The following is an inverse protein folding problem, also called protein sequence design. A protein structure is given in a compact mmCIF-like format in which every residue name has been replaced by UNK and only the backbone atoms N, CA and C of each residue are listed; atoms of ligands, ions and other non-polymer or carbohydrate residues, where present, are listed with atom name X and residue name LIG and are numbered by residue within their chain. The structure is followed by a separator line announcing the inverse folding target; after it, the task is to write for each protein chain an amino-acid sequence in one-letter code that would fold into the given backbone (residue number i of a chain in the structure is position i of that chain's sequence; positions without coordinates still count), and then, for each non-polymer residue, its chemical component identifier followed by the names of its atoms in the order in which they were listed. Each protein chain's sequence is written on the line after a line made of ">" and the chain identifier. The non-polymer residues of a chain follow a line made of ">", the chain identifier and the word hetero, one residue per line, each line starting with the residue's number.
data_IF_605903272820
#
_entry.id   IF_605903272820
#
_cell.length_a   1.000
_cell.length_b   1.000
_cell.length_c   1.000
_cell.angle_alpha   90.00
_cell.angle_beta   90.00
_cell.angle_gamma   90.00
#
_symmetry.space_group_name_H-M   'P 1'
#
loop_
_entity.id
_entity.type
_entity.pdbx_description
1 polymer ?
#
# COMPACT_ATOMS: atom_id res chain seq x y z
N UNK A 1 -25.34 1.64 -9.01
CA UNK A 1 -24.15 2.83 -8.96
C UNK A 1 -23.77 3.02 -7.80
N UNK A 2 -24.29 2.56 -6.51
CA UNK A 2 -23.78 2.73 -5.30
C UNK A 2 -22.30 1.89 -5.02
N UNK A 3 -22.56 0.74 -5.12
CA UNK A 3 -21.07 -0.42 -5.05
C UNK A 3 -19.75 0.28 -5.19
N UNK A 4 -19.72 0.33 -6.95
CA UNK A 4 -18.42 0.92 -7.42
C UNK A 4 -17.74 2.44 -7.18
N UNK A 5 -19.05 3.11 -6.30
CA UNK A 5 -18.31 4.21 -6.17
C UNK A 5 -17.68 4.67 -4.64
N UNK A 6 -18.46 3.15 -3.53
CA UNK A 6 -17.48 2.13 -2.73
C UNK A 6 -16.62 2.26 -2.90
N UNK A 7 -16.37 0.67 -3.76
CA UNK A 7 -15.18 0.61 -4.19
C UNK A 7 -14.01 1.16 -4.66
N UNK A 8 -14.10 2.51 -5.69
CA UNK A 8 -13.32 3.36 -5.80
C UNK A 8 -12.82 4.25 -4.96
N UNK A 9 -13.75 4.57 -3.96
CA UNK A 9 -13.19 5.25 -2.39
C UNK A 9 -12.28 4.70 -1.72
N UNK A 10 -12.67 3.15 -1.60
CA UNK A 10 -11.58 2.26 -0.67
C UNK A 10 -10.51 2.43 -1.82
N UNK A 11 -10.27 2.33 -2.75
CA UNK A 11 -8.97 2.13 -3.65
C UNK A 11 -8.11 3.23 -3.27
N UNK A 12 -9.07 4.25 -3.48
CA UNK A 12 -8.45 5.51 -2.89
C UNK A 12 -7.64 5.67 -2.05
N UNK A 13 -8.11 5.38 -0.76
CA UNK A 13 -7.43 5.14 0.55
C UNK A 13 -6.69 4.17 0.76
N UNK A 14 -6.75 3.29 -0.06
CA UNK A 14 -5.45 1.84 0.19
C UNK A 14 -3.91 2.65 -0.47
N UNK A 15 -4.43 2.94 -1.87
CA UNK A 15 -3.16 4.35 -3.00
C UNK A 15 -2.76 5.22 -1.76
N UNK A 16 -3.73 5.51 -1.08
CA UNK A 16 -2.78 6.85 -0.42
C UNK A 16 -2.31 6.29 0.96
N UNK A 17 -2.77 5.23 0.83
CA UNK A 17 -1.83 4.60 2.30
C UNK A 17 -0.71 3.93 1.86
N UNK A 18 -0.08 3.54 0.70
CA UNK A 18 0.89 2.55 -0.05
C UNK A 18 1.83 4.29 -0.24
N UNK A 19 1.08 5.63 -1.16
CA UNK A 19 2.00 6.57 -1.27
C UNK A 19 2.57 6.60 0.10
N UNK A 20 2.12 7.16 1.22
CA UNK A 20 2.94 7.34 2.52
C UNK A 20 3.65 6.56 2.98
N UNK A 21 2.84 5.37 3.07
CA UNK A 21 4.19 4.57 3.35
C UNK A 21 5.58 4.00 2.86
N UNK A 22 4.98 4.28 1.62
CA UNK A 22 6.94 4.23 0.71
C UNK A 22 7.28 5.63 1.14
N UNK A 23 6.82 6.85 0.71
CA UNK A 23 7.66 7.78 1.68
C UNK A 23 7.83 7.54 2.91
N UNK A 24 7.47 7.48 3.96
CA UNK A 24 8.31 6.26 5.56
C UNK A 24 9.10 5.99 5.02
N UNK A 25 9.35 4.72 4.01
CA UNK A 25 10.23 3.74 4.13
C UNK A 25 11.47 4.27 3.43
N UNK A 26 11.30 5.22 2.36
CA UNK A 26 12.42 6.16 2.03
C UNK A 26 13.37 6.69 2.91
N UNK A 27 12.49 7.33 3.73
CA UNK A 27 12.86 7.81 4.98
C UNK A 27 13.97 7.31 5.76
N UNK A 28 13.03 5.98 6.22
CA UNK A 28 14.00 5.36 6.73
C UNK A 28 15.05 4.60 6.32
N UNK A 29 15.34 4.30 5.43
CA UNK A 29 16.15 3.43 4.18
C UNK A 29 17.73 4.76 4.64
N UNK A 30 17.09 5.85 4.27
CA UNK A 30 18.14 6.82 4.31
C UNK A 30 18.65 7.30 6.11
N UNK A 31 17.79 7.05 6.66
CA UNK A 31 18.36 7.53 8.35
C UNK A 31 19.01 6.07 8.93
N UNK A 32 18.33 4.53 8.68
CA UNK A 32 18.58 3.95 9.49
C UNK A 32 19.10 2.68 8.40
N UNK A 33 19.13 2.59 7.57
CA UNK A 33 19.02 1.62 6.58
C UNK A 33 18.17 0.33 6.26
N UNK A 34 18.35 -0.26 5.17
CA UNK A 34 17.22 -1.25 5.19
C UNK A 34 17.93 -3.05 6.49
N UNK A 35 17.97 -2.85 6.93
CA UNK A 35 18.16 -3.77 7.68
C UNK A 35 17.67 -3.97 9.31
N UNK A 36 17.26 -2.84 9.43
CA UNK A 36 16.35 -2.45 10.54
C UNK A 36 15.13 -2.86 10.68
N UNK A 37 14.49 -3.28 11.57
CA UNK A 37 12.96 -4.28 12.07
C UNK A 37 12.35 -3.44 11.49
N UNK A 38 12.23 -1.96 11.41
CA UNK A 38 11.60 -0.77 11.00
C UNK A 38 11.36 -1.08 10.04
N UNK A 39 12.34 -1.05 9.30
CA UNK A 39 12.10 -0.97 7.81
C UNK A 39 11.23 -2.58 6.97
N UNK A 40 12.11 -3.52 8.10
CA UNK A 40 11.52 -4.91 7.59
C UNK A 40 9.93 -4.79 7.39
N UNK A 41 9.67 -4.49 8.48
CA UNK A 41 8.03 -4.30 9.24
C UNK A 41 7.50 -3.55 8.18
N UNK A 42 8.17 -2.33 7.57
CA UNK A 42 6.91 -1.47 6.96
C UNK A 42 7.19 -2.06 5.34
N UNK A 43 8.45 -2.91 4.31
CA UNK A 43 8.39 -3.17 3.79
C UNK A 43 7.32 -4.60 3.81
N UNK A 44 7.00 -5.52 4.59
CA UNK A 44 5.98 -6.24 4.18
C UNK A 44 4.82 -5.89 4.75
N UNK A 45 4.67 -4.89 5.42
CA UNK A 45 3.03 -4.32 5.18
C UNK A 45 2.79 -3.35 3.92
N UNK A 46 3.96 -2.76 3.49
CA UNK A 46 3.83 -2.48 1.63
C UNK A 46 3.66 -3.55 0.48
N UNK A 47 4.55 -4.62 1.05
CA UNK A 47 3.55 -6.06 -0.02
C UNK A 47 2.63 -6.26 0.47
N UNK A 48 1.91 -6.40 1.49
CA UNK A 48 1.03 -6.65 1.77
C UNK A 48 -0.16 -5.89 0.81
N UNK A 49 -0.41 -4.29 1.31
CA UNK A 49 -1.34 -3.26 0.94
C UNK A 49 -1.06 -4.08 -0.58
N UNK A 50 -0.31 -3.85 -1.52
CA UNK A 50 0.33 -3.55 -3.09
C UNK A 50 -0.63 -5.11 -3.27
N UNK A 51 -0.57 -6.55 -2.80
CA UNK A 51 -1.25 -7.08 -3.02
C UNK A 51 -2.72 -7.08 -3.22
N UNK A 52 -3.18 -6.72 -1.70
CA UNK A 52 -4.81 -6.14 -1.60
C UNK A 52 -5.35 -5.58 -2.87
N UNK A 53 -3.91 -4.42 -3.10
CA UNK A 53 -4.57 -3.53 -4.67
C UNK A 53 -5.06 -4.23 -5.64
N UNK A 54 -3.96 -4.85 -6.00
CA UNK A 54 -3.88 -5.59 -6.89
C UNK A 54 -4.74 -7.44 -7.16
N UNK A 55 -5.55 -7.42 -6.14
CA UNK A 55 -6.58 -8.32 -6.28
C UNK A 55 -7.36 -7.57 -6.24
N UNK A 56 -8.39 -6.14 -5.65
CA UNK A 56 -9.30 -5.86 -6.06
C UNK A 56 -9.64 -4.95 -7.61
N UNK A 57 -8.52 -4.80 -7.60
CA UNK A 57 -8.00 -4.61 -9.08
C UNK A 57 -8.38 -5.76 -10.85
N UNK A 58 -7.86 -6.78 -9.95
CA UNK A 58 -8.07 -7.79 -10.86
C UNK A 58 -9.47 -8.35 -11.01
N UNK A 59 -10.40 -8.39 -9.43
CA UNK A 59 -11.64 -8.52 -9.60
C UNK A 59 -12.72 -7.33 -10.72
N UNK A 60 -11.88 -5.90 -10.70
CA UNK A 60 -12.60 -5.04 -11.75
C UNK A 60 -12.81 -5.43 -12.83
N UNK A 61 -11.61 -6.50 -13.74
CA UNK A 61 -11.06 -6.75 -14.74
C UNK A 61 -11.96 -7.65 -15.34
N UNK A 62 -12.85 -9.01 -14.14
CA UNK A 62 -13.71 -9.81 -14.78
C UNK A 62 -15.12 -9.62 -14.87
#
# INVERSE_FOLDING_TARGET
>A
MKLTQAVHSENLKLLTEIRDLKIKMRKLYYEKGPSTPDYITLSLKLNFLMNEYFEEKLVELQ
#
